data_IF_220230400640
#
_entry.id   IF_220230400640
#
_cell.length_a   1.000
_cell.length_b   1.000
_cell.length_c   1.000
_cell.angle_alpha   90.00
_cell.angle_beta   90.00
_cell.angle_gamma   90.00
#
_symmetry.space_group_name_H-M   'P 1'
#
loop_
_entity.id
_entity.type
_entity.pdbx_description
1 polymer ?
#
# COMPACT_ATOMS: atom_id res chain seq x y z
N UNK A 1 -38.20 31.62 2.45
CA UNK A 1 -36.71 32.06 2.74
C UNK A 1 -36.61 31.76 4.07
N UNK A 2 -36.09 30.83 5.11
CA UNK A 2 -35.63 30.83 6.55
C UNK A 2 -34.18 30.49 6.30
N UNK A 3 -33.47 32.30 6.53
CA UNK A 3 -32.16 32.11 7.45
C UNK A 3 -32.34 31.29 8.47
N UNK A 4 -31.48 30.12 8.73
CA UNK A 4 -31.37 29.68 9.89
C UNK A 4 -30.19 30.13 10.38
N UNK A 5 -29.54 30.77 11.64
CA UNK A 5 -28.39 31.53 11.83
C UNK A 5 -27.93 30.19 12.38
N UNK A 6 -27.04 29.61 12.30
CA UNK A 6 -26.04 28.33 12.33
C UNK A 6 -24.87 29.41 14.21
N UNK A 7 -25.35 29.00 14.94
CA UNK A 7 -25.15 29.86 16.00
C UNK A 7 -24.84 28.57 17.31
N UNK A 8 -24.16 27.40 16.96
CA UNK A 8 -23.46 26.49 17.65
C UNK A 8 -22.27 25.89 16.96
N UNK A 9 -21.24 25.14 17.46
CA UNK A 9 -20.35 24.19 16.97
C UNK A 9 -21.30 22.69 16.87
N UNK A 10 -22.27 22.87 17.83
CA UNK A 10 -23.00 21.55 18.27
C UNK A 10 -24.31 21.43 17.36
N UNK A 11 -24.65 23.05 16.64
CA UNK A 11 -25.52 22.68 15.55
C UNK A 11 -25.29 22.02 14.49
N UNK A 12 -24.11 22.09 13.88
CA UNK A 12 -23.53 21.88 12.61
C UNK A 12 -22.95 20.51 12.65
N UNK A 13 -22.85 20.17 13.85
CA UNK A 13 -22.38 18.18 13.91
C UNK A 13 -23.62 17.66 14.17
N UNK A 14 -25.08 18.63 14.38
CA UNK A 14 -26.22 17.66 14.37
C UNK A 14 -26.80 17.59 12.77
N UNK A 15 -26.81 18.69 12.16
CA UNK A 15 -27.31 19.06 10.77
C UNK A 15 -26.41 17.89 9.52
N UNK A 16 -25.30 17.22 10.40
CA UNK A 16 -24.53 16.30 9.12
C UNK A 16 -25.23 14.62 9.17
N UNK A 17 -26.27 15.18 10.22
CA UNK A 17 -27.16 13.54 10.62
C UNK A 17 -28.36 13.89 9.68
N UNK A 18 -28.75 14.92 8.64
CA UNK A 18 -30.16 15.41 8.37
C UNK A 18 -30.27 14.74 7.17
N UNK A 19 -31.44 14.36 7.15
CA UNK A 19 -31.78 13.46 5.75
C UNK A 19 -31.69 14.52 4.17
N UNK A 20 -31.61 15.53 4.69
CA UNK A 20 -32.07 16.59 3.68
C UNK A 20 -30.12 16.88 3.17
N UNK A 21 -30.05 16.78 2.02
CA UNK A 21 -28.47 17.30 1.41
C UNK A 21 -28.33 18.56 1.53
N UNK A 22 -29.08 19.24 1.30
CA UNK A 22 -29.15 20.96 1.06
C UNK A 22 -28.31 21.54 2.30
N UNK A 23 -28.94 20.81 3.66
CA UNK A 23 -28.65 20.91 5.26
C UNK A 23 -27.17 20.33 5.23
N UNK A 24 -26.87 19.22 4.96
CA UNK A 24 -25.68 18.53 4.84
C UNK A 24 -24.33 19.00 4.59
N UNK A 25 -24.88 19.83 3.31
CA UNK A 25 -23.86 20.57 2.54
C UNK A 25 -23.31 21.87 2.72
N UNK A 26 -24.49 22.85 3.64
CA UNK A 26 -24.45 23.81 4.69
C UNK A 26 -23.70 23.71 5.51
N UNK A 27 -23.75 22.87 6.41
CA UNK A 27 -23.38 22.03 7.66
C UNK A 27 -21.38 22.06 7.25
N UNK A 28 -21.26 21.34 6.41
CA UNK A 28 -20.14 21.10 5.80
C UNK A 28 -19.55 22.18 5.54
N UNK A 29 -20.09 23.33 4.70
CA UNK A 29 -19.43 24.54 4.05
C UNK A 29 -19.24 25.07 5.26
N UNK A 30 -19.81 25.02 6.14
CA UNK A 30 -19.36 25.94 7.65
C UNK A 30 -18.50 25.59 8.50
N UNK A 31 -18.45 23.96 8.65
CA UNK A 31 -17.21 23.17 9.13
C UNK A 31 -16.01 23.44 8.61
N UNK A 32 -15.77 23.79 6.91
CA UNK A 32 -15.08 23.93 6.37
C UNK A 32 -14.06 25.31 6.65
N UNK A 33 -15.23 26.14 6.71
CA UNK A 33 -14.74 27.89 6.66
C UNK A 33 -14.27 27.79 8.24
N UNK A 34 -14.44 27.06 9.31
CA UNK A 34 -14.27 27.30 10.94
C UNK A 34 -12.78 25.99 10.82
N UNK A 35 -12.23 25.07 10.36
CA UNK A 35 -11.92 24.47 10.41
C UNK A 35 -10.71 24.32 9.62
N UNK A 36 -10.53 24.61 8.15
CA UNK A 36 -9.70 25.07 7.26
C UNK A 36 -8.35 25.16 7.74
N UNK A 37 -8.53 26.81 8.46
CA UNK A 37 -7.28 27.69 9.21
C UNK A 37 -6.32 26.65 9.63
N UNK A 38 -7.01 25.93 11.28
CA UNK A 38 -6.61 24.53 11.93
C UNK A 38 -5.99 23.78 11.66
N UNK A 39 -6.55 22.88 10.90
CA UNK A 39 -6.23 22.01 9.69
C UNK A 39 -5.07 22.12 9.01
N UNK A 40 -5.09 23.34 8.53
CA UNK A 40 -3.27 23.66 7.58
C UNK A 40 -2.57 23.70 8.54
N UNK A 41 -2.54 24.50 9.60
CA UNK A 41 -1.55 24.73 11.01
C UNK A 41 -1.32 23.20 11.38
N UNK A 42 -2.44 22.77 11.17
CA UNK A 42 -2.16 21.09 11.99
C UNK A 42 -0.94 20.04 10.75
N UNK A 43 -1.87 20.05 10.03
CA UNK A 43 -0.86 19.47 8.62
C UNK A 43 0.31 19.70 8.56
N UNK A 44 0.54 21.35 8.90
CA UNK A 44 2.22 21.80 8.28
C UNK A 44 3.27 21.83 9.44
N UNK A 45 2.39 21.62 10.67
CA UNK A 45 2.97 20.80 11.37
C UNK A 45 4.07 19.51 11.69
N UNK A 46 3.00 18.60 11.27
CA UNK A 46 3.59 17.42 11.37
C UNK A 46 4.44 17.00 9.97
N UNK A 47 3.75 17.73 8.69
CA UNK A 47 4.35 17.59 7.90
C UNK A 47 4.94 18.56 7.13
N UNK A 48 5.97 19.24 7.52
CA UNK A 48 6.14 20.46 6.90
C UNK A 48 7.05 20.53 5.62
N UNK A 49 7.23 19.85 5.25
CA UNK A 49 7.72 19.66 3.55
C UNK A 49 6.42 19.60 2.72
N UNK A 50 5.52 19.39 3.38
CA UNK A 50 4.12 19.59 2.09
C UNK A 50 4.04 21.17 1.71
N UNK A 51 4.02 21.12 0.30
CA UNK A 51 3.80 21.87 -0.48
C UNK A 51 1.95 22.80 -0.02
N UNK A 52 1.95 24.00 -0.12
CA UNK A 52 0.35 24.51 -0.69
C UNK A 52 -0.17 23.83 -0.87
N UNK A 53 -0.10 23.19 -2.24
CA UNK A 53 -1.49 22.86 -2.96
C UNK A 53 -1.96 21.28 -2.17
N UNK A 54 -0.63 20.44 -2.13
CA UNK A 54 -0.60 19.02 -1.30
C UNK A 54 -1.35 19.45 0.47
N UNK A 55 -1.40 20.65 1.30
CA UNK A 55 -1.67 20.94 2.31
C UNK A 55 -3.38 21.20 1.84
N UNK A 56 -3.92 21.77 1.09
CA UNK A 56 -5.03 22.09 0.62
C UNK A 56 -5.68 20.59 -0.17
N UNK A 57 -5.37 19.91 -1.03
CA UNK A 57 -5.30 18.40 -1.04
C UNK A 57 -6.19 17.91 -0.02
N UNK A 58 -5.06 17.70 0.80
CA UNK A 58 -5.35 16.89 2.09
C UNK A 58 -6.92 17.45 3.06
N UNK A 59 -6.41 18.54 2.75
CA UNK A 59 -7.91 19.43 3.62
C UNK A 59 -9.60 18.94 2.92
N UNK A 60 -9.01 19.42 1.38
CA UNK A 60 -10.11 19.16 1.10
C UNK A 60 -10.80 17.72 0.98
N UNK A 61 -10.02 16.60 0.60
CA UNK A 61 -10.21 15.22 0.59
C UNK A 61 -10.84 14.72 1.96
N UNK A 62 -9.97 15.57 3.32
CA UNK A 62 -10.46 15.07 4.58
C UNK A 62 -12.01 15.67 4.76
N UNK A 63 -12.54 16.71 4.23
CA UNK A 63 -13.65 16.89 4.28
C UNK A 63 -15.05 15.95 3.37
N UNK A 64 -14.30 15.81 2.08
CA UNK A 64 -15.07 14.67 1.56
C UNK A 64 -15.33 13.40 1.86
N UNK A 65 -14.22 12.81 2.52
CA UNK A 65 -14.05 11.61 3.22
C UNK A 65 -15.08 11.44 4.58
N UNK A 66 -15.42 12.96 5.18
CA UNK A 66 -16.43 13.27 6.55
C UNK A 66 -17.45 12.85 6.14
N UNK A 67 -18.05 13.54 4.69
CA UNK A 67 -19.09 13.65 4.09
C UNK A 67 -19.90 12.37 3.90
N UNK A 68 -19.01 11.49 3.41
CA UNK A 68 -19.08 10.05 2.91
C UNK A 68 -19.53 8.96 4.64
N UNK A 69 -18.59 9.38 5.81
CA UNK A 69 -18.80 9.06 6.76
C UNK A 69 -20.16 9.47 7.51
N UNK A 70 -20.05 10.80 7.33
CA UNK A 70 -21.83 11.24 7.72
C UNK A 70 -22.61 10.57 7.25
N UNK A 71 -22.77 9.46 5.94
CA UNK A 71 -23.96 8.73 5.47
C UNK A 71 -24.03 7.90 5.88
N UNK A 72 -23.21 7.32 6.79
CA UNK A 72 -23.57 5.97 7.09
C UNK A 72 -23.77 5.89 8.42
N UNK A 73 -25.00 4.81 8.70
CA UNK A 73 -26.04 4.43 10.15
C UNK A 73 -25.23 4.63 11.40
N UNK A 74 -23.93 4.36 11.81
CA UNK A 74 -22.88 4.49 12.86
C UNK A 74 -22.59 6.18 13.18
N UNK A 75 -22.58 6.66 12.19
CA UNK A 75 -22.09 8.05 12.72
C UNK A 75 -22.02 8.74 13.95
N UNK A 76 -21.17 9.04 14.73
CA UNK A 76 -21.42 9.69 15.98
C UNK A 76 -20.82 10.92 16.15
N UNK A 77 -21.96 11.84 16.07
CA UNK A 77 -21.53 13.42 15.61
C UNK A 77 -20.89 14.19 16.95
N UNK A 78 -21.01 13.67 18.16
CA UNK A 78 -19.79 14.15 19.30
C UNK A 78 -18.37 14.31 19.34
N UNK A 79 -17.82 13.40 18.22
CA UNK A 79 -16.50 13.31 17.68
C UNK A 79 -16.33 14.30 16.29
N UNK A 80 -16.63 14.43 15.94
CA UNK A 80 -17.03 15.55 14.32
C UNK A 80 -15.67 16.19 14.19
N UNK A 81 -15.19 16.49 15.56
CA UNK A 81 -13.61 17.43 15.40
C UNK A 81 -12.79 16.57 15.11
N UNK A 82 -12.79 15.66 16.43
CA UNK A 82 -11.59 14.20 16.18
C UNK A 82 -11.17 13.62 15.50
N UNK A 83 -12.33 13.03 14.57
CA UNK A 83 -12.59 12.43 13.22
C UNK A 83 -12.16 12.96 12.18
N UNK A 84 -12.44 14.26 12.11
CA UNK A 84 -11.94 15.28 10.79
C UNK A 84 -10.36 15.26 10.58
N UNK A 85 -9.35 15.10 12.54
CA UNK A 85 -8.36 16.05 12.15
C UNK A 85 -7.47 14.07 11.84
N UNK A 86 -8.19 13.26 12.50
CA UNK A 86 -7.88 11.79 12.79
C UNK A 86 -7.90 11.77 11.05
N UNK A 87 -8.97 11.97 10.03
CA UNK A 87 -9.25 11.39 9.27
C UNK A 87 -7.71 12.35 8.25
N UNK A 88 -7.56 13.29 8.57
CA UNK A 88 -6.42 14.34 7.85
C UNK A 88 -5.22 13.87 8.00
N UNK A 89 -4.72 13.36 8.91
CA UNK A 89 -3.54 12.95 9.20
C UNK A 89 -3.47 11.76 8.57
N UNK A 90 -4.34 10.88 8.08
CA UNK A 90 -4.59 9.49 7.75
C UNK A 90 -4.28 10.00 6.03
N UNK A 91 -4.75 10.85 5.65
CA UNK A 91 -4.73 11.19 4.20
C UNK A 91 -3.49 11.97 3.98
N UNK A 92 -2.76 12.89 4.98
CA UNK A 92 -1.35 13.27 4.88
C UNK A 92 -0.31 11.90 4.89
N UNK A 93 -0.93 10.95 5.93
CA UNK A 93 0.34 9.93 5.48
C UNK A 93 0.25 9.09 4.19
N UNK A 94 -0.94 8.83 3.15
CA UNK A 94 -1.25 7.86 2.12
C UNK A 94 -0.60 9.09 1.64
N UNK A 95 -0.40 10.34 1.32
CA UNK A 95 0.23 11.18 0.57
C UNK A 95 1.69 11.12 0.45
N UNK A 96 2.25 10.87 1.90
CA UNK A 96 3.71 10.71 1.83
C UNK A 96 3.84 9.30 1.50
N UNK A 97 2.80 8.53 1.24
CA UNK A 97 2.77 7.13 1.04
C UNK A 97 3.17 6.79 -0.71
N UNK A 98 2.13 7.86 -1.24
CA UNK A 98 2.19 8.01 -2.82
C UNK A 98 3.53 8.33 -3.14
N UNK A 99 3.74 9.23 -2.01
CA UNK A 99 5.27 10.26 -3.08
C UNK A 99 6.15 9.06 -3.03
N UNK A 100 6.45 8.15 -1.55
CA UNK A 100 7.53 7.46 -1.00
C UNK A 100 7.61 6.46 -2.42
N UNK A 101 6.62 5.86 -2.97
CA UNK A 101 5.99 5.12 -4.38
C UNK A 101 6.46 5.42 -5.21
N UNK A 102 6.03 6.25 -5.49
CA UNK A 102 6.50 6.97 -7.35
C UNK A 102 7.68 7.78 -6.95
N UNK A 103 8.57 8.24 -6.21
CA UNK A 103 10.22 8.86 -5.54
C UNK A 103 10.92 7.07 -6.01
N UNK A 104 10.67 5.85 -5.04
CA UNK A 104 11.06 4.36 -5.29
C UNK A 104 10.91 4.21 -7.08
N UNK A 105 10.12 4.27 -7.47
CA UNK A 105 9.53 4.05 -8.84
C UNK A 105 10.32 5.06 -9.86
N UNK A 106 10.29 6.17 -10.20
CA UNK A 106 11.17 7.03 -10.54
C UNK A 106 12.77 6.82 -10.55
N UNK A 107 13.50 6.99 -9.37
CA UNK A 107 14.48 6.21 -8.73
C UNK A 107 14.53 4.89 -9.48
N UNK A 108 13.81 3.84 -10.04
CA UNK A 108 14.03 2.44 -10.46
C UNK A 108 14.22 3.07 -12.01
N UNK A 109 13.35 4.39 -12.48
CA UNK A 109 13.49 4.37 -14.07
C UNK A 109 14.75 5.49 -14.67
N UNK A 110 15.17 6.10 -13.22
CA UNK A 110 16.23 7.15 -13.42
C UNK A 110 17.79 6.28 -13.27
N UNK A 111 17.50 5.53 -12.92
CA UNK A 111 18.50 4.01 -12.59
C UNK A 111 18.46 3.52 -13.90
N UNK A 112 16.84 3.26 -14.57
CA UNK A 112 17.29 2.51 -15.77
C UNK A 112 17.32 3.46 -16.93
N UNK A 113 17.38 4.67 -16.43
CA UNK A 113 17.83 6.18 -17.83
C UNK A 113 19.10 6.12 -17.88
N UNK A 114 19.44 6.14 -16.40
CA UNK A 114 21.57 6.20 -16.72
C UNK A 114 22.06 4.80 -17.45
N UNK A 115 21.13 3.92 -17.11
CA UNK A 115 21.50 2.18 -17.30
C UNK A 115 21.17 2.34 -18.86
N UNK A 116 20.38 2.78 -19.39
CA UNK A 116 20.07 3.16 -20.87
C UNK A 116 21.42 4.28 -21.64
N UNK A 117 21.59 4.75 -21.26
CA UNK A 117 23.33 5.90 -21.74
C UNK A 117 24.34 4.79 -21.84
N UNK A 118 24.48 4.11 -20.55
CA UNK A 118 25.57 3.19 -20.41
C UNK A 118 25.68 2.28 -20.90
N UNK A 119 24.89 1.65 -21.70
CA UNK A 119 24.04 0.28 -22.75
C UNK A 119 23.49 0.85 -23.76
N UNK A 120 23.78 2.18 -24.38
CA UNK A 120 23.60 2.34 -25.80
C UNK A 120 25.26 2.00 -26.62
N UNK A 121 26.51 1.78 -25.83
CA UNK A 121 27.27 1.70 -26.46
C UNK A 121 27.87 0.27 -25.97
N UNK A 122 27.14 -0.64 -25.71
CA UNK A 122 27.42 -2.20 -25.24
C UNK A 122 26.02 -2.70 -26.31
N UNK A 123 26.54 -3.78 -26.80
CA UNK A 123 24.77 -4.53 -27.72
C UNK A 123 23.94 -4.88 -26.51
N UNK A 124 22.99 -4.61 -26.06
CA UNK A 124 22.18 -4.96 -25.26
C UNK A 124 22.16 -7.15 -25.34
N UNK A 125 22.54 -7.39 -24.02
CA UNK A 125 22.12 -9.25 -24.47
C UNK A 125 20.48 -9.22 -25.16
N UNK A 126 20.30 -9.64 -26.06
CA UNK A 126 19.08 -9.42 -26.66
C UNK A 126 18.04 -10.34 -25.43
N UNK A 127 17.17 -9.16 -25.19
CA UNK A 127 15.87 -9.74 -24.45
C UNK A 127 15.41 -11.34 -24.56
N UNK A 128 16.03 -11.98 -23.78
CA UNK A 128 15.63 -13.58 -23.72
C UNK A 128 14.47 -13.42 -23.16
N UNK A 129 13.77 -13.89 -24.38
CA UNK A 129 11.96 -13.99 -23.80
C UNK A 129 11.81 -15.46 -23.55
N UNK A 130 12.26 -16.04 -22.11
CA UNK A 130 12.33 -17.62 -21.61
C UNK A 130 10.79 -18.30 -22.78
N UNK A 131 11.71 -19.13 -23.06
CA UNK A 131 10.94 -19.61 -24.02
C UNK A 131 9.99 -20.54 -23.20
N UNK A 132 8.85 -21.54 -23.83
CA UNK A 132 8.31 -22.61 -22.58
C UNK A 132 8.84 -23.69 -22.38
N UNK A 133 9.61 -23.72 -23.25
CA UNK A 133 10.84 -24.74 -22.65
C UNK A 133 11.51 -24.65 -22.02
N UNK A 134 12.21 -23.60 -22.32
CA UNK A 134 12.99 -22.80 -20.89
C UNK A 134 12.88 -22.92 -19.88
N UNK A 135 11.24 -22.26 -19.57
CA UNK A 135 10.92 -22.25 -18.29
C UNK A 135 10.02 -23.44 -17.55
N UNK A 136 10.03 -24.65 -18.70
CA UNK A 136 10.27 -26.39 -18.44
C UNK A 136 11.02 -27.05 -17.91
N UNK A 137 12.56 -26.29 -18.25
CA UNK A 137 13.85 -27.01 -18.33
C UNK A 137 14.05 -25.91 -16.81
N UNK A 138 14.36 -24.73 -16.49
CA UNK A 138 14.28 -24.20 -14.99
C UNK A 138 13.42 -24.98 -14.09
N UNK A 139 12.12 -25.24 -14.18
CA UNK A 139 10.81 -25.53 -13.58
C UNK A 139 11.56 -27.40 -13.27
N UNK A 140 11.98 -28.16 -14.02
CA UNK A 140 12.97 -29.31 -13.76
C UNK A 140 14.15 -29.41 -13.36
N UNK A 141 14.58 -28.55 -13.38
CA UNK A 141 16.48 -28.39 -12.43
C UNK A 141 16.06 -27.88 -11.10
N UNK A 142 14.70 -27.09 -10.99
CA UNK A 142 14.51 -26.86 -9.68
C UNK A 142 13.49 -27.90 -8.95
N UNK A 143 13.33 -29.11 -9.63
CA UNK A 143 12.58 -30.01 -8.67
C UNK A 143 13.66 -30.77 -8.28
N UNK A 144 14.74 -30.88 -9.14
CA UNK A 144 16.01 -31.66 -8.98
C UNK A 144 17.00 -30.84 -7.92
N UNK A 145 16.97 -29.57 -7.77
CA UNK A 145 17.60 -28.48 -6.37
C UNK A 145 16.54 -29.21 -5.44
N UNK A 146 15.44 -29.26 -5.14
CA UNK A 146 14.30 -29.01 -3.76
C UNK A 146 15.08 -30.52 -3.16
N UNK A 147 15.00 -31.27 -3.97
CA UNK A 147 15.57 -33.15 -4.14
C UNK A 147 16.48 -33.04 -3.12
N UNK A 148 17.89 -32.46 -3.86
CA UNK A 148 19.77 -32.51 -4.13
C UNK A 148 20.29 -31.55 -3.09
N UNK A 149 19.63 -30.47 -2.86
CA UNK A 149 20.09 -29.48 -2.04
C UNK A 149 20.41 -29.14 -0.63
N UNK A 150 19.74 -30.39 0.39
CA UNK A 150 20.32 -30.60 1.21
C UNK A 150 19.38 -29.45 2.51
N UNK A 151 18.35 -29.06 1.80
CA UNK A 151 17.36 -27.55 2.65
C UNK A 151 16.89 -28.18 4.15
N UNK A 152 17.28 -26.85 4.68
CA UNK A 152 16.22 -27.07 6.16
C UNK A 152 15.03 -27.38 6.00
N UNK A 153 14.04 -28.12 6.92
CA UNK A 153 12.83 -28.53 6.85
C UNK A 153 11.67 -27.10 6.12
N UNK A 154 11.96 -25.77 7.32
CA UNK A 154 11.15 -24.87 6.23
C UNK A 154 11.41 -24.12 5.27
N UNK A 155 12.81 -24.30 4.94
CA UNK A 155 13.00 -24.17 3.55
C UNK A 155 12.44 -24.79 2.49
N UNK A 156 12.52 -26.42 2.83
CA UNK A 156 12.43 -27.67 2.04
C UNK A 156 10.47 -27.46 1.78
N UNK A 157 10.05 -27.03 3.03
CA UNK A 157 8.61 -27.07 3.03
C UNK A 157 8.21 -25.55 1.72
N UNK A 158 8.80 -24.95 2.25
CA UNK A 158 8.82 -23.69 0.89
C UNK A 158 8.71 -23.40 -0.67
N UNK A 159 10.08 -24.25 -0.70
CA UNK A 159 10.19 -24.93 -1.72
C UNK A 159 9.37 -26.20 -2.70
N UNK A 160 8.69 -26.53 -1.83
CA UNK A 160 7.79 -27.39 -1.90
C UNK A 160 6.72 -26.73 -2.76
N UNK A 161 6.00 -26.30 -1.84
CA UNK A 161 4.88 -25.01 -2.34
C UNK A 161 5.35 -24.14 -3.47
N UNK A 162 7.16 -23.82 -3.62
CA UNK A 162 7.13 -23.01 -5.01
C UNK A 162 7.25 -24.23 -5.96
N UNK A 163 7.36 -25.42 -6.21
CA UNK A 163 7.80 -26.24 -6.89
C UNK A 163 6.02 -26.97 -7.59
N UNK A 164 5.42 -27.09 -6.85
CA UNK A 164 3.63 -27.14 -6.94
C UNK A 164 3.07 -25.88 -7.47
N UNK A 165 3.43 -24.80 -7.32
CA UNK A 165 2.59 -23.63 -7.98
C UNK A 165 3.91 -22.40 -7.99
N UNK A 166 3.78 -23.14 -9.56
CA UNK A 166 5.14 -21.87 -10.06
C UNK A 166 4.53 -20.65 -10.26
N UNK A 167 3.50 -20.06 -10.21
CA UNK A 167 2.85 -19.10 -10.24
C UNK A 167 4.46 -17.64 -9.91
N UNK A 168 4.90 -17.10 -11.01
CA UNK A 168 6.12 -15.66 -10.83
C UNK A 168 5.43 -15.02 -9.74
N UNK A 169 4.47 -14.92 -8.88
CA UNK A 169 4.08 -13.90 -8.16
C UNK A 169 3.23 -14.41 -7.08
N UNK A 170 3.51 -16.10 -6.23
CA UNK A 170 2.99 -16.23 -4.70
C UNK A 170 3.35 -15.31 -3.83
N UNK A 171 2.47 -14.68 -2.85
CA UNK A 171 3.20 -14.20 -1.81
C UNK A 171 3.10 -14.48 -0.83
N UNK A 172 4.38 -13.97 0.26
CA UNK A 172 5.03 -14.92 1.25
C UNK A 172 3.65 -15.34 2.27
N UNK A 173 2.32 -14.14 2.42
CA UNK A 173 1.33 -14.72 3.11
C UNK A 173 0.89 -15.97 2.82
N UNK A 174 0.61 -16.15 1.73
CA UNK A 174 -0.10 -17.65 0.54
C UNK A 174 1.12 -18.56 1.06
N UNK A 175 2.11 -18.54 0.75
CA UNK A 175 3.55 -19.37 1.36
C UNK A 175 3.25 -20.14 2.90
N UNK A 176 3.00 -19.46 3.24
CA UNK A 176 2.87 -19.50 4.52
C UNK A 176 1.60 -20.27 5.46
N UNK A 177 0.55 -19.69 4.60
CA UNK A 177 -0.78 -20.36 5.04
C UNK A 177 -0.82 -21.75 4.20
N UNK A 178 -0.13 -22.22 2.90
CA UNK A 178 -0.08 -23.17 2.82
C UNK A 178 0.77 -24.18 3.54
N UNK A 179 1.90 -23.78 3.99
CA UNK A 179 2.96 -24.69 4.86
C UNK A 179 2.09 -24.97 6.16
N UNK A 180 1.12 -23.81 6.89
CA UNK A 180 0.43 -23.81 7.88
C UNK A 180 -0.52 -24.88 8.06
N UNK A 181 -1.05 -24.90 6.46
CA UNK A 181 -2.13 -26.12 6.65
C UNK A 181 -1.43 -27.36 6.46
N UNK A 182 -0.42 -27.69 6.30
CA UNK A 182 0.24 -29.36 6.70
C UNK A 182 1.01 -29.45 7.84
N UNK A 183 0.45 -30.36 8.13
CA UNK A 183 0.59 -31.04 9.97
C UNK A 183 1.61 -31.15 10.30
N UNK A 184 2.62 -30.21 11.75
CA UNK A 184 3.79 -30.30 11.81
C UNK A 184 4.49 -29.09 11.39
N UNK A 185 3.95 -27.93 11.01
CA UNK A 185 4.45 -26.89 10.72
C UNK A 185 3.92 -25.53 11.07
N UNK A 186 4.84 -24.70 11.99
CA UNK A 186 4.04 -23.36 12.33
C UNK A 186 4.79 -22.44 11.86
N UNK A 187 4.81 -21.83 10.95
CA UNK A 187 5.49 -20.70 10.45
C UNK A 187 4.87 -19.45 10.01
N UNK A 188 5.89 -18.64 10.67
CA UNK A 188 5.13 -17.24 11.15
C UNK A 188 5.55 -16.37 9.61
N UNK A 189 4.94 -15.62 9.15
CA UNK A 189 4.71 -14.85 7.69
C UNK A 189 6.53 -14.38 7.52
N UNK A 190 7.40 -13.63 8.65
CA UNK A 190 8.60 -13.16 8.37
C UNK A 190 9.44 -14.50 8.10
N UNK A 191 9.37 -15.94 8.42
CA UNK A 191 9.95 -16.73 8.52
C UNK A 191 9.63 -17.54 6.87
N UNK A 192 8.36 -17.39 6.74
CA UNK A 192 8.22 -17.62 4.90
C UNK A 192 9.00 -16.51 4.21
N UNK A 193 9.12 -15.41 4.74
CA UNK A 193 9.26 -15.04 3.50
C UNK A 193 11.49 -14.76 3.69
N UNK A 194 11.90 -14.82 5.04
CA UNK A 194 13.19 -15.23 4.69
C UNK A 194 13.62 -16.72 4.17
N UNK A 195 12.85 -17.74 4.27
CA UNK A 195 13.14 -19.04 3.53
C UNK A 195 13.12 -19.25 2.60
N UNK A 196 12.05 -18.22 1.93
CA UNK A 196 11.82 -17.95 0.30
C UNK A 196 13.03 -17.37 -0.52
N UNK A 197 13.87 -16.05 0.22
CA UNK A 197 14.68 -15.43 -0.14
C UNK A 197 15.95 -16.67 0.25
N UNK A 198 16.04 -17.36 1.20
CA UNK A 198 17.27 -18.45 1.07
C UNK A 198 17.16 -19.56 0.14
N UNK A 199 16.04 -19.64 0.02
CA UNK A 199 15.96 -21.08 -1.17
C UNK A 199 16.20 -20.62 -2.71
N UNK A 200 15.95 -19.13 -2.94
CA UNK A 200 16.01 -19.07 -4.36
C UNK A 200 17.76 -18.19 -4.27
N UNK A 201 18.24 -17.87 -3.61
CA UNK A 201 19.67 -17.50 -3.07
C UNK A 201 20.59 -18.97 -3.81
N UNK A 202 20.03 -19.79 -3.09
CA UNK A 202 20.55 -20.95 -3.27
C UNK A 202 20.20 -21.51 -4.13
N UNK A 203 19.54 -21.38 -5.11
CA UNK A 203 19.01 -21.93 -6.32
C UNK A 203 19.34 -21.41 -7.54
N UNK A 204 20.04 -19.82 -7.07
CA UNK A 204 20.53 -19.08 -8.48
C UNK A 204 22.10 -19.81 -8.00
N UNK A 205 22.85 -19.47 -7.39
CA UNK A 205 24.00 -20.47 -6.68
C UNK A 205 24.40 -22.01 -7.35
N UNK A 206 23.08 -22.80 -7.73
CA UNK A 206 22.70 -24.10 -7.95
C UNK A 206 22.69 -23.61 -9.46
N UNK A 207 22.14 -23.00 -10.28
CA UNK A 207 21.73 -22.62 -11.36
C UNK A 207 23.29 -21.92 -12.10
N UNK A 208 24.25 -21.62 -11.61
CA UNK A 208 25.87 -21.11 -11.59
C UNK A 208 25.24 -19.29 -12.57
N UNK A 209 24.32 -18.54 -11.92
CA UNK A 209 24.05 -17.38 -12.81
C UNK A 209 24.22 -16.83 -11.16
#
# INVERSE_FOLDING_TARGET
>A
MLSTNCNSQDDAELFLCSESEEDRNAALAYLYDHFKSRLASFIRRNFPFFEYEQVHDVIVNSFLELQKVATEDDFNPEAVHRLLFRIARFRAIDLVRMESRWRKTKETCEEEGLHQQAVQNQPLPPARFITTAEKNEIRAKFATFVRDAGLKRVQLAVARVMAEDWSSNLPPSDIRDMINNRPGFDVTLAGAKRAKEEVLKKFREYLKI
#
